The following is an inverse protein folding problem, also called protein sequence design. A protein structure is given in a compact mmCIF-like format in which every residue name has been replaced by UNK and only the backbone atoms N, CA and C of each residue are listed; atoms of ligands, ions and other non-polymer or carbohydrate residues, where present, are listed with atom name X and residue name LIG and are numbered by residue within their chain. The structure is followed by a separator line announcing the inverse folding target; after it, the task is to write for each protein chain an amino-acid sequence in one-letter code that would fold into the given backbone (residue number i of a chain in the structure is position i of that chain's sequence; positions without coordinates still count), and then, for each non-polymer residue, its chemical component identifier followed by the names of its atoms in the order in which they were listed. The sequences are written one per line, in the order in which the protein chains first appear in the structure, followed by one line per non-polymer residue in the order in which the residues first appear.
data_IF_432518384149
#
_entry.id   IF_432518384149
#
_cell.length_a   1.000
_cell.length_b   1.000
_cell.length_c   1.000
_cell.angle_alpha   90.00
_cell.angle_beta   90.00
_cell.angle_gamma   90.00
#
_symmetry.space_group_name_H-M   'P 1'
#
loop_
_entity.id
_entity.type
_entity.pdbx_description
1 polymer ?
#
# COMPACT_ATOMS: atom_id res chain seq x y z
N UNK A 1 11.56 -3.44 -20.58
CA UNK A 1 10.99 -2.22 -20.27
C UNK A 1 9.72 -3.03 -19.48
N UNK A 2 8.95 -2.19 -19.10
CA UNK A 2 7.76 -3.36 -18.38
C UNK A 2 6.76 -2.83 -18.55
N UNK A 3 5.68 -4.08 -19.05
CA UNK A 3 4.44 -3.60 -19.98
C UNK A 3 3.60 -2.64 -18.65
N UNK A 4 2.76 -2.35 -18.91
CA UNK A 4 1.41 -1.89 -18.37
C UNK A 4 0.45 -2.67 -17.84
N UNK A 5 -0.08 -3.15 -16.45
CA UNK A 5 -0.53 -3.89 -16.50
C UNK A 5 -2.26 -3.55 -16.74
N UNK A 6 -2.75 -4.67 -17.71
CA UNK A 6 -4.23 -4.78 -17.76
C UNK A 6 -5.05 -4.40 -17.12
N UNK A 7 -5.00 -4.67 -15.59
CA UNK A 7 -6.36 -4.69 -14.80
C UNK A 7 -5.77 -4.97 -13.49
N UNK A 8 -6.96 -4.71 -12.46
CA UNK A 8 -6.43 -4.68 -11.17
C UNK A 8 -6.04 -6.36 -10.72
N UNK A 9 -7.11 -6.92 -11.31
CA UNK A 9 -6.22 -8.14 -10.94
C UNK A 9 -5.32 -8.49 -11.08
N UNK A 10 -4.38 -8.35 -12.48
CA UNK A 10 -3.12 -8.60 -12.94
C UNK A 10 -2.50 -8.02 -12.09
N UNK A 11 -2.77 -6.76 -11.24
CA UNK A 11 -2.05 -5.63 -10.83
C UNK A 11 -1.77 -6.21 -9.60
N UNK A 12 -2.77 -7.23 -8.94
CA UNK A 12 -2.85 -7.18 -7.20
C UNK A 12 -1.81 -8.16 -6.91
N UNK A 13 -1.37 -8.90 -7.89
CA UNK A 13 0.20 -9.90 -7.06
C UNK A 13 1.01 -9.26 -7.36
N UNK A 14 1.47 -8.60 -8.78
CA UNK A 14 2.71 -7.41 -8.52
C UNK A 14 2.47 -6.37 -7.07
N UNK A 15 1.68 -6.09 -6.99
CA UNK A 15 1.94 -5.14 -5.73
C UNK A 15 1.74 -5.54 -4.48
N UNK A 16 1.66 -6.92 -4.33
CA UNK A 16 1.70 -8.12 -3.05
C UNK A 16 2.94 -8.04 -3.04
N UNK A 17 3.81 -8.30 -4.19
CA UNK A 17 4.99 -8.71 -4.63
C UNK A 17 6.05 -7.32 -4.43
N UNK A 18 5.44 -6.75 -4.23
CA UNK A 18 6.25 -5.51 -3.48
C UNK A 18 5.98 -4.65 -2.25
N UNK A 19 5.42 -5.54 -1.56
CA UNK A 19 5.29 -5.69 0.29
C UNK A 19 5.35 -6.85 0.75
N UNK A 20 6.46 -7.31 0.21
CA UNK A 20 6.88 -8.94 1.33
C UNK A 20 7.52 -8.72 2.90
N UNK A 21 7.94 -7.36 2.98
CA UNK A 21 8.71 -7.26 4.17
C UNK A 21 7.91 -7.02 4.94
N UNK A 22 7.64 -7.37 5.90
CA UNK A 22 7.31 -7.27 7.27
C UNK A 22 6.69 -5.85 7.64
N UNK A 23 7.79 -5.15 7.35
CA UNK A 23 7.88 -3.59 8.36
C UNK A 23 7.32 -2.72 7.57
N UNK A 24 7.63 -3.07 6.35
CA UNK A 24 7.03 -2.25 4.98
C UNK A 24 5.50 -2.42 5.22
N UNK A 25 5.02 -3.19 5.52
CA UNK A 25 3.51 -3.84 5.85
C UNK A 25 3.14 -3.02 6.67
N UNK A 26 3.91 -3.15 8.12
CA UNK A 26 3.29 -1.99 9.45
C UNK A 26 3.30 -1.17 9.04
N UNK A 27 4.31 -0.42 8.09
CA UNK A 27 4.10 1.29 7.78
C UNK A 27 3.14 1.84 6.84
N UNK A 28 2.49 0.36 5.68
CA UNK A 28 1.65 0.84 5.18
C UNK A 28 0.29 0.69 6.17
N UNK A 29 0.08 -0.29 7.24
CA UNK A 29 -0.94 0.16 8.01
C UNK A 29 -0.96 0.96 8.79
N UNK A 30 0.25 0.94 9.61
CA UNK A 30 0.03 2.75 9.93
C UNK A 30 -0.41 3.76 9.38
N UNK A 31 0.20 4.42 8.01
CA UNK A 31 0.18 5.52 7.48
C UNK A 31 -1.43 5.72 7.21
N UNK A 32 -1.91 4.60 6.07
CA UNK A 32 -3.04 4.43 6.24
C UNK A 32 -4.69 4.41 7.42
N UNK A 33 -4.20 4.34 8.75
CA UNK A 33 -4.69 4.28 10.00
C UNK A 33 -4.37 5.90 10.30
N UNK A 34 -3.82 6.54 10.04
CA UNK A 34 -3.41 8.09 10.83
C UNK A 34 -4.04 8.76 9.14
N UNK A 35 -4.07 8.25 8.35
CA UNK A 35 -4.78 9.30 7.21
C UNK A 35 -6.64 9.08 7.17
N UNK A 36 -7.10 7.39 7.64
CA UNK A 36 -7.83 7.51 7.95
C UNK A 36 -8.65 8.69 9.69
N UNK A 37 -7.94 8.37 10.31
CA UNK A 37 -8.05 9.37 11.31
C UNK A 37 -8.19 10.85 10.96
N UNK A 38 -6.84 11.39 10.16
CA UNK A 38 -7.33 12.42 9.49
C UNK A 38 -7.99 12.70 8.84
N UNK A 39 -8.43 12.07 8.06
CA UNK A 39 -10.23 12.17 7.02
C UNK A 39 -11.29 12.46 8.26
N UNK A 40 -11.43 11.89 9.14
CA UNK A 40 -12.59 11.92 10.21
C UNK A 40 -12.31 13.40 11.33
N UNK A 41 -10.90 13.70 11.21
CA UNK A 41 -10.79 14.97 11.85
C UNK A 41 -10.95 15.97 10.87
N UNK A 42 -10.58 15.82 9.42
CA UNK A 42 -10.86 16.80 8.56
C UNK A 42 -12.64 17.02 8.93
N UNK A 43 -13.40 16.00 8.66
CA UNK A 43 -15.39 15.77 8.77
C UNK A 43 -15.60 16.33 9.62
N UNK A 44 -15.00 16.12 11.13
CA UNK A 44 -15.64 16.76 12.08
C UNK A 44 -14.77 17.74 12.85
N UNK A 45 -13.88 18.32 12.53
CA UNK A 45 -13.00 19.56 13.50
C UNK A 45 -12.85 20.20 12.38
N UNK A 46 -12.00 20.34 11.65
CA UNK A 46 -11.67 21.64 10.61
C UNK A 46 -11.05 20.92 9.17
N UNK A 47 -11.33 21.33 8.21
CA UNK A 47 -11.22 20.72 6.99
C UNK A 47 -10.10 21.01 6.51
N UNK A 48 -9.00 21.81 7.39
CA UNK A 48 -7.47 21.88 6.89
C UNK A 48 -6.82 20.29 6.90
N UNK A 49 -7.37 19.20 8.38
CA UNK A 49 -7.19 18.30 8.12
C UNK A 49 -6.70 17.37 7.29
N UNK A 50 -7.35 17.70 6.24
CA UNK A 50 -7.39 17.07 4.94
C UNK A 50 -5.92 16.89 4.22
N UNK A 51 -5.25 18.27 4.77
CA UNK A 51 -3.92 18.34 3.62
C UNK A 51 -2.95 17.33 4.42
N UNK A 52 -3.24 16.83 5.99
CA UNK A 52 -2.40 15.57 6.68
C UNK A 52 -2.80 13.97 5.85
N UNK A 53 -4.19 14.03 5.50
CA UNK A 53 -4.36 12.59 4.64
C UNK A 53 -3.08 12.15 3.82
N UNK A 54 -2.74 12.77 2.57
CA UNK A 54 -2.24 12.00 1.93
C UNK A 54 -0.93 12.41 2.77
N UNK A 55 -0.35 12.82 3.41
CA UNK A 55 1.00 13.19 4.09
C UNK A 55 1.38 11.79 5.30
N UNK A 56 0.26 11.97 5.99
CA UNK A 56 0.18 10.77 7.03
C UNK A 56 0.24 9.35 6.21
N UNK A 57 -0.58 9.04 4.79
CA UNK A 57 -0.81 7.78 4.53
C UNK A 57 0.66 7.89 3.97
N UNK A 58 0.98 8.50 2.86
CA UNK A 58 2.57 8.44 1.83
C UNK A 58 3.57 8.23 2.53
N UNK A 59 3.81 9.32 3.90
CA UNK A 59 5.14 9.20 4.61
C UNK A 59 5.85 7.74 5.00
N UNK A 60 4.69 6.98 5.99
CA UNK A 60 5.34 6.14 6.36
C UNK A 60 5.15 4.64 4.98
N UNK A 61 4.34 4.84 4.37
CA UNK A 61 4.42 3.92 3.09
C UNK A 61 6.18 4.52 2.37
N UNK A 62 6.15 5.38 2.12
CA UNK A 62 7.56 5.50 1.56
C UNK A 62 8.73 5.19 1.97
N UNK A 63 8.28 5.71 3.08
CA UNK A 63 9.81 5.35 4.14
C UNK A 63 9.61 3.42 3.90
N UNK A 64 8.53 2.92 4.52
CA UNK A 64 9.02 1.52 3.84
C UNK A 64 9.16 0.57 2.79
N UNK A 65 8.69 1.74 1.17
CA UNK A 65 9.57 1.14 0.11
C UNK A 65 10.77 1.29 -0.05
N UNK A 66 11.46 2.44 0.52
CA UNK A 66 12.49 3.22 0.35
C UNK A 66 13.35 2.54 1.56
N UNK A 67 13.44 1.93 2.52
CA UNK A 67 13.90 1.69 3.76
C UNK A 67 14.28 0.12 3.81
N UNK A 68 12.95 -0.44 3.63
CA UNK A 68 12.39 -1.55 4.09
C UNK A 68 13.17 -2.79 2.68
N UNK A 69 12.07 -2.25 1.72
CA UNK A 69 11.66 -3.25 0.82
C UNK A 69 13.10 -3.04 -0.40
N UNK A 70 13.34 -1.16 -0.41
CA UNK A 70 14.21 -0.92 -1.45
C UNK A 70 13.47 -1.56 -2.80
N UNK A 71 12.58 -0.78 -2.78
CA UNK A 71 12.07 -0.69 -3.92
C UNK A 71 10.77 0.95 -4.32
N UNK A 72 10.77 1.03 -5.46
CA UNK A 72 9.09 2.19 -5.60
C UNK A 72 8.39 1.61 -5.22
N UNK A 73 7.79 2.83 -5.11
CA UNK A 73 5.97 2.70 -4.58
C UNK A 73 5.42 2.28 -6.09
N UNK A 74 4.45 1.83 -6.15
CA UNK A 74 3.44 1.56 -7.42
C UNK A 74 2.41 2.70 -7.42
N UNK A 75 2.34 3.54 -6.69
CA UNK A 75 1.71 4.75 -6.78
C UNK A 75 2.41 5.81 -7.92
N UNK A 76 3.60 5.89 -8.01
CA UNK A 76 3.98 6.53 -9.08
C UNK A 76 3.99 5.88 -10.87
N UNK A 77 3.57 4.60 -11.21
CA UNK A 77 3.32 4.10 -12.18
C UNK A 77 1.37 3.81 -12.21
N UNK A 78 1.10 3.09 -11.24
CA UNK A 78 -0.35 3.38 -11.19
C UNK A 78 -1.03 3.95 -9.97
N UNK A 79 -0.87 5.13 -10.11
CA UNK A 79 -1.75 5.87 -8.64
C UNK A 79 -3.20 4.96 -8.15
N UNK A 80 -4.14 5.11 -9.42
CA UNK A 80 -5.85 4.39 -8.72
C UNK A 80 -5.63 3.37 -8.28
N UNK A 81 -4.65 2.12 -8.86
CA UNK A 81 -4.90 1.06 -8.21
C UNK A 81 -3.62 0.69 -7.37
N UNK A 82 -2.89 1.69 -7.23
CA UNK A 82 -2.14 1.35 -5.58
C UNK A 82 -2.79 1.88 -4.42
N UNK A 83 -3.77 3.00 -4.72
CA UNK A 83 -4.62 3.17 -3.95
C UNK A 83 -5.53 2.12 -3.16
N UNK A 84 -6.12 1.75 -4.08
CA UNK A 84 -6.72 0.59 -4.10
C UNK A 84 -6.55 -0.82 -3.64
N UNK A 85 -5.17 -0.88 -3.93
CA UNK A 85 -4.24 -2.00 -3.35
C UNK A 85 -4.17 -1.68 -1.78
N UNK A 86 -3.72 -0.62 -1.80
CA UNK A 86 -3.42 0.15 0.14
C UNK A 86 -4.58 -0.66 0.40
N UNK A 87 -6.20 -0.01 0.30
CA UNK A 87 -7.24 -0.48 1.39
C UNK A 87 -7.14 -2.17 1.27
N UNK A 88 -7.26 -2.64 0.29
CA UNK A 88 -7.25 -3.43 0.35
C UNK A 88 -6.11 -4.74 1.17
N UNK A 89 -5.13 -4.31 0.95
CA UNK A 89 -4.03 -4.81 1.99
C UNK A 89 -4.08 -4.74 3.30
N UNK A 90 -5.25 -3.06 3.75
CA UNK A 90 -4.86 -2.74 5.12
C UNK A 90 -6.17 -3.70 5.65
N UNK A 91 -7.50 -4.32 4.81
CA UNK A 91 -8.43 -4.80 5.02
C UNK A 91 -7.89 -6.25 5.63
N UNK A 92 -7.26 -6.30 4.87
CA UNK A 92 -6.32 -8.36 4.64
C UNK A 92 -5.81 -8.38 5.96
N UNK A 93 -4.74 -7.21 6.18
CA UNK A 93 -4.04 -7.19 7.45
C UNK A 93 -4.75 -7.16 9.14
N UNK A 94 -6.41 -6.44 8.66
CA UNK A 94 -6.77 -6.35 9.97
C UNK A 94 -7.16 -7.70 9.84
N UNK A 95 -7.74 -8.57 9.09
CA UNK A 95 -8.35 -10.06 9.30
C UNK A 95 -7.00 -11.48 9.39
N UNK A 96 -6.11 -10.62 9.43
CA UNK A 96 -4.58 -11.43 9.53
C UNK A 96 -4.68 -12.77 8.24
N UNK A 97 -4.93 -12.25 7.06
CA UNK A 97 -4.86 -12.95 5.88
C UNK A 97 -4.21 -12.78 4.77
N UNK A 98 -3.25 -11.63 4.81
CA UNK A 98 -2.51 -10.92 3.95
C UNK A 98 -0.87 -12.22 3.41
N UNK A 99 -0.74 -13.40 4.61
CA UNK A 99 0.11 -13.88 4.48
C UNK A 99 -0.05 -14.76 3.43
N UNK A 100 -1.49 -15.73 3.26
CA UNK A 100 -1.71 -16.16 1.90
C UNK A 100 -1.53 -15.38 0.75
N UNK A 101 -1.94 -14.23 0.47
CA UNK A 101 -1.51 -13.15 -0.82
C UNK A 101 -0.43 -13.36 -0.93
N UNK A 102 1.00 -13.34 0.07
CA UNK A 102 2.58 -13.02 -0.09
C UNK A 102 2.49 -14.74 -0.54
N UNK A 103 2.23 -15.76 -0.15
CA UNK A 103 2.68 -16.87 -0.96
C UNK A 103 2.14 -16.97 -2.63
N UNK A 104 0.74 -16.90 -2.58
CA UNK A 104 0.63 -16.61 -4.16
C UNK A 104 0.94 -16.19 -4.89
N UNK A 105 1.67 -14.70 -4.42
CA UNK A 105 2.24 -13.54 -5.23
C UNK A 105 3.87 -14.46 -5.27
N UNK A 106 4.37 -15.34 -4.71
CA UNK A 106 5.72 -15.88 -4.94
C UNK A 106 5.67 -16.93 -6.11
N UNK A 107 4.18 -17.21 -6.43
CA UNK A 107 4.35 -18.36 -7.64
C UNK A 107 4.39 -17.22 -8.99
N UNK A 108 3.57 -16.21 -8.65
CA UNK A 108 4.11 -15.26 -9.55
C UNK A 108 5.23 -14.43 -10.02
N UNK A 109 5.49 -13.76 -8.76
CA UNK A 109 7.07 -12.72 -8.78
C UNK A 109 7.79 -13.84 -7.95
N UNK A 110 8.47 -14.67 -8.82
CA UNK A 110 9.91 -15.26 -7.11
C UNK A 110 10.60 -14.46 -7.13
N UNK A 111 11.12 -13.89 -7.76
CA UNK A 111 12.11 -12.97 -7.40
C UNK A 111 11.81 -11.47 -7.33
N UNK A 112 10.55 -11.33 -6.83
CA UNK A 112 10.24 -9.99 -6.75
C UNK A 112 9.71 -9.30 -7.83
N UNK A 113 9.19 -8.48 -7.65
CA UNK A 113 8.58 -7.46 -8.57
C UNK A 113 8.81 -5.94 -9.50
#
# INVERSE_FOLDING_TARGET
MEERLASFEAFWPYYVAQHRDPANRALHFLGTSLAAAALAAAATLSPWWAIVVPLAGYGPAWIGHYCFEQNKPATFRHPLWSLRGDIRMYALLWRDRMDAEIERSRVLYPHGA
#
